data_IF_486078758766
#
_entry.id   IF_486078758766
#
_cell.length_a   1.000
_cell.length_b   1.000
_cell.length_c   1.000
_cell.angle_alpha   90.00
_cell.angle_beta   90.00
_cell.angle_gamma   90.00
#
_symmetry.space_group_name_H-M   'P 1'
#
loop_
_entity.id
_entity.type
_entity.pdbx_description
1 polymer ?
#
# COMPACT_ATOMS: atom_id res chain seq x y z
N UNK A 1 -27.95 32.66 13.76
CA UNK A 1 -27.06 31.90 12.55
C UNK A 1 -26.04 31.39 13.17
N UNK A 2 -26.17 30.05 13.61
CA UNK A 2 -25.05 29.08 14.56
C UNK A 2 -24.57 29.08 13.05
N UNK A 3 -23.34 28.93 12.57
CA UNK A 3 -22.02 27.93 12.38
C UNK A 3 -21.63 26.86 12.72
N UNK A 4 -22.35 26.05 12.24
CA UNK A 4 -21.91 24.49 12.54
C UNK A 4 -20.94 24.42 11.72
N UNK A 5 -19.68 24.48 12.64
CA UNK A 5 -18.45 24.27 11.89
C UNK A 5 -18.57 22.38 11.99
N UNK A 6 -19.38 22.07 10.81
CA UNK A 6 -19.17 20.54 10.49
C UNK A 6 -17.39 19.79 10.35
N UNK A 7 -17.57 19.15 11.08
CA UNK A 7 -16.23 18.87 11.47
C UNK A 7 -15.86 17.89 9.92
N UNK A 8 -15.63 18.26 8.46
CA UNK A 8 -15.42 16.92 7.83
C UNK A 8 -14.37 16.38 7.62
N UNK A 9 -14.66 15.01 6.93
CA UNK A 9 -12.82 13.96 6.95
C UNK A 9 -12.61 13.68 5.84
N UNK A 10 -11.40 13.63 5.56
CA UNK A 10 -10.73 12.88 4.82
C UNK A 10 -10.45 11.27 4.66
N UNK A 11 -10.69 10.88 3.67
CA UNK A 11 -10.78 8.98 4.38
C UNK A 11 -9.94 8.64 3.35
N UNK A 12 -8.82 8.12 3.80
CA UNK A 12 -7.89 7.16 3.17
C UNK A 12 -7.70 5.76 2.81
N UNK A 13 -8.13 5.36 1.95
CA UNK A 13 -8.02 3.62 1.81
C UNK A 13 -7.12 2.92 1.38
N UNK A 14 -6.18 2.84 2.01
CA UNK A 14 -5.11 2.32 1.95
C UNK A 14 -4.20 1.54 3.32
N UNK A 15 -3.39 0.36 3.44
CA UNK A 15 -3.24 0.36 4.52
C UNK A 15 -2.65 1.16 5.74
N UNK A 16 -2.44 1.28 6.91
CA UNK A 16 -1.82 1.73 7.98
C UNK A 16 -0.71 2.21 7.95
N UNK A 17 0.45 1.60 7.75
CA UNK A 17 1.46 2.07 7.40
C UNK A 17 2.02 2.77 6.19
N UNK A 18 1.42 2.70 5.19
CA UNK A 18 1.52 3.39 4.23
C UNK A 18 0.20 4.94 3.79
N UNK A 19 -0.29 4.80 4.81
CA UNK A 19 -1.39 6.12 4.78
C UNK A 19 -1.00 6.78 6.29
N UNK A 20 -0.04 6.70 6.72
CA UNK A 20 0.48 7.34 8.08
C UNK A 20 0.75 8.63 7.30
N UNK A 21 1.88 8.71 6.61
CA UNK A 21 2.79 10.23 6.14
C UNK A 21 1.62 11.12 5.42
N UNK A 22 0.45 10.45 4.49
CA UNK A 22 -0.08 11.12 4.28
C UNK A 22 -1.62 11.93 5.41
N UNK A 23 -1.24 10.89 5.85
CA UNK A 23 -2.25 11.50 7.24
C UNK A 23 -1.95 12.72 8.12
N UNK A 24 -0.48 12.25 8.24
CA UNK A 24 -0.03 13.19 9.33
C UNK A 24 1.04 15.08 8.48
N UNK A 25 0.69 14.75 7.29
CA UNK A 25 0.95 15.77 6.54
C UNK A 25 -0.78 16.94 6.44
N UNK A 26 -1.42 15.65 6.54
CA UNK A 26 -2.82 16.32 6.40
C UNK A 26 -3.45 17.27 7.90
N UNK A 27 -2.93 15.94 8.95
CA UNK A 27 -2.99 16.74 10.06
C UNK A 27 -2.52 18.11 10.08
N UNK A 28 -1.33 18.35 10.20
CA UNK A 28 -0.67 19.36 10.16
C UNK A 28 -1.25 20.59 9.37
N UNK A 29 -2.29 20.25 8.59
CA UNK A 29 -2.96 21.38 7.65
C UNK A 29 -4.21 21.64 8.44
N UNK A 30 -4.58 21.01 9.17
CA UNK A 30 -6.18 21.15 10.31
C UNK A 30 -7.17 20.29 9.86
N UNK A 31 -6.56 19.21 8.90
CA UNK A 31 -7.38 18.55 8.02
C UNK A 31 -7.86 17.14 8.93
N UNK A 32 -9.38 16.72 8.89
CA UNK A 32 -9.28 15.55 9.90
C UNK A 32 -9.14 14.62 9.02
N UNK A 33 -8.75 13.26 9.23
CA UNK A 33 -8.42 12.37 8.57
C UNK A 33 -8.70 11.11 9.58
N UNK A 34 -9.38 9.98 8.76
CA UNK A 34 -9.72 8.97 8.70
C UNK A 34 -8.84 7.71 7.78
N UNK A 35 -8.26 6.95 8.54
CA UNK A 35 -7.73 5.40 8.01
C UNK A 35 -8.34 3.96 7.64
N UNK A 36 -8.82 4.05 6.57
CA UNK A 36 -9.70 3.02 6.14
C UNK A 36 -9.26 2.04 5.57
N UNK A 37 -8.79 1.05 6.00
CA UNK A 37 -8.27 -0.12 4.89
C UNK A 37 -8.94 -1.27 4.71
N UNK A 38 -9.60 -1.44 3.26
CA UNK A 38 -10.28 -2.11 2.89
C UNK A 38 -10.15 -3.81 3.14
N UNK A 39 -9.07 -4.47 3.23
CA UNK A 39 -8.43 -5.17 3.00
C UNK A 39 -8.17 -6.15 4.59
N UNK A 40 -8.25 -7.15 4.92
CA UNK A 40 -7.34 -7.75 6.23
C UNK A 40 -6.31 -8.66 5.69
N UNK A 41 -5.68 -8.53 6.42
CA UNK A 41 -4.75 -8.94 6.27
C UNK A 41 -4.24 -10.50 6.69
N UNK A 42 -4.49 -12.10 6.27
CA UNK A 42 -4.33 -13.19 7.13
C UNK A 42 -3.23 -13.86 6.74
N UNK A 43 -2.50 -13.97 7.64
CA UNK A 43 -1.66 -14.96 7.95
C UNK A 43 -1.69 -16.21 6.99
N UNK A 44 -0.47 -16.57 6.30
CA UNK A 44 -0.17 -18.54 5.35
C UNK A 44 0.81 -19.01 6.21
N UNK A 45 0.47 -20.12 6.97
CA UNK A 45 1.69 -20.78 7.52
C UNK A 45 2.51 -20.82 6.54
N UNK A 46 3.99 -20.87 6.38
CA UNK A 46 5.16 -21.32 5.88
C UNK A 46 5.74 -22.17 6.08
N UNK A 47 6.50 -23.50 5.96
CA UNK A 47 7.96 -23.69 6.51
C UNK A 47 8.90 -23.17 6.97
N UNK A 48 9.52 -23.19 7.94
CA UNK A 48 11.15 -22.00 8.57
C UNK A 48 11.52 -22.29 7.15
N UNK A 49 12.74 -20.73 6.70
CA UNK A 49 13.04 -20.58 5.68
C UNK A 49 14.63 -20.40 5.78
N UNK A 50 15.17 -21.26 4.88
CA UNK A 50 16.79 -21.35 4.92
C UNK A 50 17.59 -20.77 4.61
N UNK A 51 17.85 -19.53 4.97
CA UNK A 51 18.18 -18.15 4.46
C UNK A 51 19.43 -18.16 3.54
N UNK A 52 20.55 -19.65 4.42
CA UNK A 52 21.40 -19.93 3.06
C UNK A 52 21.87 -20.75 2.08
N UNK A 53 20.03 -20.62 1.17
CA UNK A 53 20.28 -21.52 -0.04
C UNK A 53 20.06 -20.01 -0.52
N UNK A 54 20.07 -18.93 -0.33
CA UNK A 54 19.64 -17.51 -1.00
C UNK A 54 20.42 -16.37 -1.24
N UNK A 55 21.13 -15.85 -2.24
CA UNK A 55 21.61 -14.54 -2.01
C UNK A 55 20.92 -13.27 -1.87
N UNK A 56 19.75 -13.41 -2.08
CA UNK A 56 18.86 -12.34 -1.92
C UNK A 56 17.52 -12.23 -1.56
N UNK A 57 16.82 -11.41 -0.47
CA UNK A 57 15.46 -11.29 0.24
C UNK A 57 14.47 -10.04 -0.66
N UNK A 58 13.78 -10.39 -1.38
CA UNK A 58 12.93 -9.52 -1.80
C UNK A 58 11.73 -9.24 -1.32
N UNK A 59 11.16 -8.05 -0.93
CA UNK A 59 10.05 -8.01 0.15
C UNK A 59 9.40 -6.45 -0.72
N UNK A 60 8.14 -6.55 -0.74
CA UNK A 60 7.12 -5.21 -1.62
C UNK A 60 6.63 -4.75 -0.50
N UNK A 61 6.15 -5.49 0.71
CA UNK A 61 5.18 -4.99 1.93
C UNK A 61 5.46 -4.86 3.00
N UNK A 62 5.48 -3.94 3.68
CA UNK A 62 5.21 -4.04 5.13
C UNK A 62 4.78 -4.78 6.01
N UNK A 63 3.57 -6.05 5.76
CA UNK A 63 2.94 -6.90 5.88
C UNK A 63 3.87 -8.18 5.95
N UNK A 64 5.11 -8.48 5.13
CA UNK A 64 5.78 -8.94 4.97
C UNK A 64 7.01 -9.01 5.93
N UNK A 65 7.34 -7.83 6.32
CA UNK A 65 8.46 -7.80 7.14
C UNK A 65 7.64 -8.04 8.23
N UNK A 66 6.72 -7.86 8.80
CA UNK A 66 6.05 -8.00 10.38
C UNK A 66 5.92 -9.57 10.46
N UNK A 67 5.35 -9.99 9.34
CA UNK A 67 4.91 -11.79 9.45
C UNK A 67 6.62 -12.43 9.26
N UNK A 68 7.36 -12.13 8.64
CA UNK A 68 9.04 -12.61 8.73
C UNK A 68 9.64 -12.24 10.02
N UNK A 69 9.69 -11.23 10.73
CA UNK A 69 10.03 -10.82 12.23
C UNK A 69 9.44 -11.34 12.85
N UNK A 70 8.51 -11.86 12.90
CA UNK A 70 7.90 -12.62 14.00
C UNK A 70 7.74 -13.92 14.06
N UNK A 71 8.29 -14.68 12.48
CA UNK A 71 8.50 -16.07 12.09
C UNK A 71 9.82 -16.49 12.16
N UNK A 72 10.94 -15.33 12.40
CA UNK A 72 12.47 -15.73 11.77
C UNK A 72 13.31 -15.21 13.13
N UNK A 73 14.29 -15.92 13.78
CA UNK A 73 15.19 -14.64 14.08
C UNK A 73 16.02 -13.67 13.84
N UNK A 74 16.08 -13.02 14.51
CA UNK A 74 17.10 -11.98 13.93
C UNK A 74 18.51 -11.89 13.22
N UNK A 75 19.29 -12.71 14.07
CA UNK A 75 20.42 -13.35 13.30
C UNK A 75 20.37 -13.69 12.12
N UNK A 76 18.97 -14.58 11.70
CA UNK A 76 18.92 -15.21 10.38
C UNK A 76 18.52 -14.17 9.17
N UNK A 77 17.65 -12.99 9.65
CA UNK A 77 17.27 -12.22 8.61
C UNK A 77 18.31 -11.12 8.29
N UNK A 78 19.15 -10.95 9.81
CA UNK A 78 20.52 -9.97 9.20
C UNK A 78 21.08 -10.33 7.86
N UNK A 79 21.71 -12.11 7.87
CA UNK A 79 22.50 -12.47 7.13
C UNK A 79 22.00 -12.64 5.87
N UNK A 80 20.77 -11.99 5.29
CA UNK A 80 20.48 -12.20 4.16
C UNK A 80 20.23 -10.71 3.48
N UNK A 81 20.93 -10.27 2.30
CA UNK A 81 20.58 -8.80 1.55
C UNK A 81 18.96 -9.19 1.04
N UNK A 82 18.61 -7.79 1.98
CA UNK A 82 16.91 -7.59 1.25
C UNK A 82 17.23 -6.62 0.67
N UNK A 83 16.05 -6.45 -0.62
CA UNK A 83 15.74 -5.90 -1.07
C UNK A 83 14.41 -4.82 -1.25
N UNK A 84 13.68 -3.84 -0.82
CA UNK A 84 12.32 -3.48 -0.47
C UNK A 84 11.98 -2.33 -1.15
N UNK A 85 10.65 -2.56 -1.79
CA UNK A 85 10.11 -1.21 -2.54
C UNK A 85 9.86 -0.57 -1.84
N UNK A 86 9.96 0.54 -2.17
CA UNK A 86 10.13 2.01 -1.23
C UNK A 86 10.68 2.15 -0.03
N UNK A 87 10.31 3.66 0.21
CA UNK A 87 11.32 3.89 2.11
C UNK A 87 10.28 3.61 3.19
N UNK A 88 9.29 3.44 2.55
CA UNK A 88 8.61 2.77 3.97
C UNK A 88 8.79 1.52 3.95
N UNK A 89 8.43 0.69 3.41
CA UNK A 89 8.86 -0.95 3.40
C UNK A 89 10.47 -0.82 4.23
N UNK A 90 11.04 -0.25 3.07
CA UNK A 90 12.70 -0.05 3.79
C UNK A 90 12.79 0.19 5.26
N UNK A 91 12.11 1.33 5.36
CA UNK A 91 12.51 1.70 6.89
C UNK A 91 11.79 0.60 7.93
N UNK A 92 10.74 0.08 7.68
CA UNK A 92 10.19 -0.81 8.76
C UNK A 92 10.97 -2.02 8.67
N UNK A 93 11.51 -2.76 7.62
CA UNK A 93 12.83 -3.68 7.37
C UNK A 93 14.21 -3.46 7.98
N UNK A 94 14.72 -2.36 8.16
CA UNK A 94 15.66 -2.25 9.09
C UNK A 94 15.44 -1.83 10.38
N UNK A 95 14.09 -1.51 10.90
CA UNK A 95 14.03 -1.45 12.29
C UNK A 95 13.51 -2.69 12.68
N UNK A 96 12.70 -3.63 11.93
CA UNK A 96 13.18 -5.18 12.50
C UNK A 96 14.56 -6.12 12.32
N UNK A 97 15.53 -5.08 11.93
CA UNK A 97 17.11 -5.74 11.92
C UNK A 97 17.44 -6.64 10.55
N UNK A 98 16.69 -5.92 9.73
CA UNK A 98 17.08 -6.57 8.12
C UNK A 98 18.46 -6.03 8.00
N UNK A 99 18.92 -6.95 7.01
CA UNK A 99 20.39 -6.23 6.33
C UNK A 99 19.08 -5.65 4.72
N UNK A 100 19.29 -4.54 4.75
CA UNK A 100 18.63 -3.58 3.66
C UNK A 100 19.77 -3.22 2.69
N UNK A 101 19.63 -3.64 1.06
CA UNK A 101 20.40 -2.89 0.30
C UNK A 101 19.52 -1.64 0.11
N UNK A 102 20.25 -0.67 -0.14
CA UNK A 102 19.54 0.80 -0.70
C UNK A 102 19.17 0.69 -2.29
N UNK A 103 18.04 0.89 -2.12
CA UNK A 103 16.90 0.91 -3.71
C UNK A 103 16.43 1.98 -3.70
N UNK A 104 15.80 2.60 -5.22
CA UNK A 104 15.30 3.74 -5.34
C UNK A 104 13.66 3.10 -5.98
N UNK A 105 13.65 1.94 -5.85
CA UNK A 105 12.47 1.13 -6.51
C UNK A 105 11.06 1.50 -5.66
N UNK A 106 10.26 2.30 -6.73
CA UNK A 106 8.51 2.40 -6.26
C UNK A 106 7.87 1.56 -6.45
N UNK A 107 8.15 0.52 -7.27
CA UNK A 107 7.50 -0.64 -7.79
C UNK A 107 7.91 -1.96 -8.04
N UNK A 108 7.05 -3.41 -7.39
CA UNK A 108 7.90 -4.77 -7.92
C UNK A 108 8.78 -4.51 -9.06
N UNK A 109 8.20 -3.79 -10.48
CA UNK A 109 9.04 -3.86 -11.17
C UNK A 109 10.29 -3.42 -11.55
N UNK A 110 10.30 -2.32 -10.79
CA UNK A 110 12.17 -1.55 -10.40
C UNK A 110 12.43 -1.80 -9.75
N UNK A 111 12.05 -2.70 -8.58
CA UNK A 111 13.07 -3.07 -7.91
C UNK A 111 13.81 -4.60 -8.47
N UNK A 112 12.91 -5.26 -9.67
CA UNK A 112 13.52 -6.30 -10.17
C UNK A 112 14.32 -5.98 -10.70
N UNK A 113 14.48 -5.03 -11.68
CA UNK A 113 15.41 -3.94 -12.74
C UNK A 113 16.42 -3.78 -11.69
N UNK A 114 15.93 -3.35 -10.41
CA UNK A 114 17.29 -2.97 -9.85
C UNK A 114 18.40 -4.47 -9.43
N UNK A 115 17.59 -5.23 -8.70
CA UNK A 115 17.84 -6.64 -8.48
C UNK A 115 18.90 -7.41 -9.67
N UNK A 116 18.65 -7.35 -10.81
CA UNK A 116 18.84 -8.16 -11.45
C UNK A 116 20.78 -7.20 -11.85
N UNK A 117 20.32 -6.08 -12.43
CA UNK A 117 21.86 -5.30 -12.13
C UNK A 117 22.99 -5.61 -11.39
N UNK A 118 22.45 -5.84 -9.92
CA UNK A 118 23.40 -6.13 -8.56
C UNK A 118 23.56 -7.28 -8.15
N UNK A 119 22.70 -7.88 -8.46
CA UNK A 119 23.52 -9.19 -8.54
C UNK A 119 24.29 -10.31 -9.58
N UNK A 120 25.61 -10.94 -8.96
CA UNK A 120 26.73 -11.29 -9.99
C UNK A 120 26.70 -12.63 -9.93
N UNK A 121 26.58 -13.55 -8.68
CA UNK A 121 26.07 -14.80 -8.46
C UNK A 121 25.12 -15.74 -9.03
N UNK A 122 24.92 -16.38 -10.04
CA UNK A 122 23.77 -17.15 -10.44
C UNK A 122 23.95 -18.77 -10.01
N UNK A 123 24.37 -18.67 -9.01
CA UNK A 123 24.61 -20.34 -8.18
C UNK A 123 23.44 -20.28 -7.59
N UNK A 124 22.87 -19.03 -6.37
CA UNK A 124 21.89 -19.57 -5.71
C UNK A 124 20.85 -18.44 -5.82
N UNK A 125 19.57 -18.78 -5.56
CA UNK A 125 18.42 -18.38 -6.02
C UNK A 125 18.08 -16.93 -5.16
N UNK A 126 17.26 -16.33 -5.86
CA UNK A 126 16.32 -15.32 -5.13
C UNK A 126 14.98 -15.85 -4.42
N UNK A 127 15.23 -15.08 -3.08
CA UNK A 127 14.05 -15.62 -2.48
C UNK A 127 12.78 -14.29 -2.28
N UNK A 128 11.75 -14.16 -3.29
CA UNK A 128 10.58 -13.43 -3.39
C UNK A 128 9.79 -14.07 -1.91
N UNK A 129 9.46 -13.24 -0.91
CA UNK A 129 8.14 -13.15 0.36
C UNK A 129 7.01 -12.40 0.00
N UNK A 130 6.06 -12.82 0.70
CA UNK A 130 4.86 -11.85 0.07
C UNK A 130 3.46 -12.48 0.07
N UNK A 131 2.61 -11.28 -0.20
CA UNK A 131 1.06 -11.83 -0.46
C UNK A 131 1.22 -12.66 -1.72
N UNK A 132 -0.07 -13.56 -1.15
CA UNK A 132 -0.84 -14.62 -2.60
C UNK A 132 -0.67 -14.03 -3.44
N UNK A 133 -1.36 -13.18 -4.14
CA UNK A 133 -1.38 -12.42 -5.02
C UNK A 133 -0.63 -10.58 -4.89
N UNK A 134 0.63 -10.84 -5.83
CA UNK A 134 1.12 -10.20 -6.16
C UNK A 134 0.70 -9.16 -7.16
N UNK A 135 1.15 -7.44 -6.56
CA UNK A 135 1.06 -6.36 -7.83
C UNK A 135 1.72 -6.60 -8.66
N UNK A 136 2.71 -7.36 -9.10
CA UNK A 136 3.60 -7.38 -9.95
C UNK A 136 4.41 -8.87 -9.95
N UNK A 137 4.28 -9.34 -10.44
CA UNK A 137 4.89 -10.89 -10.58
C UNK A 137 6.32 -10.66 -11.07
N UNK A 138 7.72 -10.20 -10.65
CA UNK A 138 9.06 -10.56 -11.15
C UNK A 138 9.43 -11.93 -11.29
N UNK A 139 8.93 -12.80 -11.33
CA UNK A 139 9.42 -14.43 -11.63
C UNK A 139 9.83 -14.48 -13.19
N UNK A 140 8.79 -14.30 -14.07
CA UNK A 140 9.53 -14.06 -15.51
C UNK A 140 10.58 -13.23 -16.09
N UNK A 141 11.07 -11.79 -15.15
CA UNK A 141 12.29 -11.14 -15.41
C UNK A 141 13.11 -11.88 -14.87
N UNK A 142 13.03 -12.28 -13.70
CA UNK A 142 14.32 -13.07 -13.24
C UNK A 142 14.79 -14.42 -14.46
N UNK A 143 13.75 -15.09 -14.82
CA UNK A 143 13.94 -15.85 -15.58
C UNK A 143 14.58 -15.47 -17.15
N UNK A 144 13.96 -14.55 -17.69
CA UNK A 144 14.55 -13.98 -18.61
C UNK A 144 15.96 -13.91 -18.15
N UNK A 145 16.46 -13.34 -16.81
CA UNK A 145 18.12 -12.69 -16.85
C UNK A 145 18.69 -14.57 -16.43
N UNK A 146 18.35 -15.39 -16.71
CA UNK A 146 18.72 -16.52 -16.24
C UNK A 146 18.78 -16.43 -14.62
N UNK A 147 18.13 -16.15 -13.79
CA UNK A 147 18.08 -16.44 -12.54
C UNK A 147 17.40 -16.93 -11.76
N UNK A 148 17.39 -17.70 -10.96
CA UNK A 148 16.84 -19.03 -10.47
C UNK A 148 15.82 -17.70 -8.93
N UNK A 149 14.68 -18.57 -8.83
CA UNK A 149 13.56 -17.35 -7.78
C UNK A 149 13.08 -19.18 -7.15
N UNK A 150 13.42 -18.83 -5.77
CA UNK A 150 11.91 -19.42 -4.67
C UNK A 150 10.69 -17.97 -4.46
N UNK A 151 9.69 -18.34 -4.74
CA UNK A 151 7.93 -17.90 -4.18
C UNK A 151 8.07 -18.08 -2.88
N UNK A 152 7.61 -17.48 -1.58
CA UNK A 152 6.71 -17.96 -0.58
C UNK A 152 6.03 -16.99 0.34
N UNK A 153 4.69 -17.64 0.39
CA UNK A 153 3.09 -16.85 0.24
C UNK A 153 3.22 -16.99 1.76
N UNK A 154 3.34 -15.67 2.49
CA UNK A 154 3.19 -15.68 3.44
C UNK A 154 1.90 -15.06 4.29
N UNK A 155 1.27 -14.37 3.53
CA UNK A 155 0.06 -14.16 4.02
C UNK A 155 -0.86 -13.65 2.71
N UNK A 156 -2.49 -13.13 2.73
CA UNK A 156 -3.48 -13.04 2.25
C UNK A 156 -4.42 -12.17 2.10
N UNK A 157 -4.67 -11.25 1.39
CA UNK A 157 -5.17 -9.87 1.42
C UNK A 157 -7.21 -11.02 1.47
N UNK A 158 -7.61 -10.20 2.32
CA UNK A 158 -9.38 -10.87 2.35
C UNK A 158 -9.93 -9.66 2.43
N UNK A 159 -10.81 -8.97 1.20
CA UNK A 159 -11.42 -7.94 1.09
C UNK A 159 -12.68 -7.81 2.18
N UNK A 160 -12.52 -6.55 2.74
CA UNK A 160 -13.25 -6.89 4.44
C UNK A 160 -14.88 -6.83 3.52
N UNK A 161 -15.72 -7.08 4.29
CA UNK A 161 -16.99 -7.41 3.73
C UNK A 161 -18.01 -5.99 4.16
N UNK A 162 -17.78 -5.27 5.30
CA UNK A 162 -18.08 -3.67 5.94
C UNK A 162 -17.08 -2.81 5.72
N UNK A 163 -17.71 -1.79 5.99
CA UNK A 163 -16.56 -0.51 6.33
C UNK A 163 -16.25 -0.57 8.12
N UNK A 164 -15.42 -0.06 8.55
CA UNK A 164 -15.54 0.41 9.90
C UNK A 164 -16.76 1.17 10.73
N UNK A 165 -17.33 0.84 11.59
CA UNK A 165 -18.22 1.65 12.17
C UNK A 165 -17.84 3.22 12.49
N UNK A 166 -16.76 3.66 12.54
CA UNK A 166 -16.23 4.94 12.63
C UNK A 166 -16.49 5.26 11.11
N UNK A 167 -16.23 4.83 9.88
CA UNK A 167 -16.17 5.30 8.27
C UNK A 167 -17.62 5.31 7.94
N UNK A 168 -18.11 3.92 8.65
CA UNK A 168 -19.74 3.97 8.06
C UNK A 168 -20.58 5.22 8.97
N UNK A 169 -20.17 5.51 10.15
CA UNK A 169 -20.68 7.08 10.87
C UNK A 169 -21.06 7.97 10.11
N UNK A 170 -19.46 8.30 9.70
CA UNK A 170 -19.15 9.54 9.02
C UNK A 170 -19.83 9.87 7.56
N UNK A 171 -19.91 8.31 7.09
CA UNK A 171 -20.54 8.66 5.68
C UNK A 171 -21.66 8.59 5.74
N UNK A 172 -22.48 8.45 6.85
CA UNK A 172 -23.92 7.96 7.32
C UNK A 172 -24.54 9.70 7.70
N UNK A 173 -23.46 10.78 8.25
CA UNK A 173 -23.74 11.89 8.91
C UNK A 173 -23.04 13.08 7.36
N UNK A 174 -23.19 12.42 6.29
CA UNK A 174 -22.28 13.67 5.68
C UNK A 174 -21.06 13.94 5.78
N UNK A 175 -20.09 13.79 7.05
CA UNK A 175 -19.23 13.94 7.22
C UNK A 175 -17.86 14.14 6.43
N UNK A 176 -17.94 13.44 5.24
CA UNK A 176 -16.83 13.21 4.40
C UNK A 176 -16.86 13.64 3.39
N UNK A 177 -15.76 14.57 3.32
CA UNK A 177 -15.12 15.53 2.04
C UNK A 177 -14.85 15.06 1.02
N UNK A 178 -13.58 14.40 1.47
CA UNK A 178 -12.83 13.74 0.48
C UNK A 178 -12.16 12.24 0.47
N UNK A 179 -12.08 11.52 -0.20
CA UNK A 179 -11.77 10.02 -0.33
C UNK A 179 -10.47 9.92 -1.49
N UNK A 180 -9.48 9.35 -0.76
CA UNK A 180 -7.98 9.03 -1.10
C UNK A 180 -7.52 7.87 -1.91
N UNK A 181 -7.64 7.49 -2.90
CA UNK A 181 -7.84 6.27 -4.04
C UNK A 181 -6.67 5.84 -4.46
N UNK A 182 -5.44 4.58 -4.41
CA UNK A 182 -4.48 4.53 -4.72
C UNK A 182 -4.05 3.54 -5.47
N UNK A 183 -5.64 2.78 -6.02
CA UNK A 183 -5.70 1.62 -7.13
C UNK A 183 -6.79 1.15 -7.70
N UNK A 184 -6.98 0.70 -8.50
CA UNK A 184 -8.62 0.32 -9.49
C UNK A 184 -8.88 -0.80 -8.49
N UNK A 185 -8.13 -1.48 -7.84
CA UNK A 185 -8.85 -3.00 -7.00
C UNK A 185 -9.53 -1.91 -6.06
N UNK A 186 -8.69 -1.35 -5.27
CA UNK A 186 -9.59 -0.39 -4.01
C UNK A 186 -10.38 0.31 -4.41
N UNK A 187 -10.73 0.68 -5.66
CA UNK A 187 -11.77 1.39 -5.97
C UNK A 187 -13.03 0.90 -6.27
N UNK A 188 -12.65 -0.20 -7.05
CA UNK A 188 -13.39 -1.51 -7.19
C UNK A 188 -14.28 -2.37 -5.64
N UNK A 189 -13.06 -2.42 -4.74
CA UNK A 189 -13.78 -3.02 -3.39
C UNK A 189 -14.52 -1.72 -3.01
N UNK A 190 -14.16 -0.79 -2.68
CA UNK A 190 -14.81 0.12 -1.90
C UNK A 190 -16.44 0.45 -2.66
N UNK A 191 -16.69 0.73 -3.74
CA UNK A 191 -17.34 0.95 -4.28
C UNK A 191 -18.82 -0.01 -3.99
N UNK A 192 -18.08 -1.52 -3.73
CA UNK A 192 -19.24 -2.38 -3.13
C UNK A 192 -19.28 -2.27 -1.86
N UNK A 193 -18.27 -1.77 -1.23
CA UNK A 193 -18.70 -1.11 0.44
C UNK A 193 -19.41 0.23 0.67
N UNK A 194 -19.26 1.09 -0.36
CA UNK A 194 -20.11 2.40 -0.44
C UNK A 194 -22.05 1.85 -0.22
N UNK A 195 -22.49 0.60 -0.78
CA UNK A 195 -23.90 0.22 -1.08
C UNK A 195 -24.78 1.33 -1.17
N UNK A 196 -25.41 2.41 -0.26
CA UNK A 196 -26.86 3.25 -0.16
C UNK A 196 -25.49 4.60 0.19
N UNK A 197 -24.35 4.41 0.66
CA UNK A 197 -24.03 6.30 0.68
C UNK A 197 -24.03 7.07 -0.46
N UNK A 198 -24.22 8.39 0.00
CA UNK A 198 -24.64 9.24 -1.11
C UNK A 198 -22.84 9.52 -1.57
N UNK A 199 -22.54 10.03 -2.25
CA UNK A 199 -20.90 10.41 -2.49
C UNK A 199 -21.32 11.92 -3.97
N UNK A 200 -22.26 12.13 -3.88
CA UNK A 200 -22.14 13.89 -4.58
C UNK A 200 -21.99 15.03 -3.87
N UNK A 201 -21.25 14.85 -2.82
CA UNK A 201 -21.10 15.77 -2.18
C UNK A 201 -19.49 15.44 -1.99
N UNK A 202 -18.91 14.36 -1.86
CA UNK A 202 -17.65 14.07 -1.76
C UNK A 202 -16.65 14.18 -3.00
N UNK A 203 -15.16 14.82 -2.72
CA UNK A 203 -14.24 14.76 -3.61
C UNK A 203 -13.56 13.08 -3.60
N UNK A 204 -13.19 12.84 -4.88
CA UNK A 204 -12.55 11.24 -4.75
C UNK A 204 -11.04 12.05 -5.76
N UNK A 205 -10.36 11.74 -4.85
CA UNK A 205 -8.48 11.76 -5.35
C UNK A 205 -8.00 10.46 -5.44
N UNK A 206 -7.82 10.01 -6.99
CA UNK A 206 -7.32 9.27 -7.10
C UNK A 206 -6.16 8.71 -8.32
N UNK A 207 -4.89 7.94 -7.97
CA UNK A 207 -3.89 7.47 -8.34
C UNK A 207 -4.09 7.16 -9.85
N UNK A 208 -4.01 7.75 -10.97
CA UNK A 208 -3.91 7.36 -12.61
C UNK A 208 -4.99 7.25 -13.11
N UNK A 209 -5.51 7.33 -14.32
CA UNK A 209 -6.48 6.99 -15.16
C UNK A 209 -7.79 5.82 -15.01
N UNK A 210 -6.67 4.62 -14.64
CA UNK A 210 -7.35 3.34 -14.28
C UNK A 210 -8.36 3.22 -13.17
N UNK A 211 -7.93 4.02 -11.85
CA UNK A 211 -8.52 3.89 -10.59
C UNK A 211 -9.67 5.18 -11.08
N UNK A 212 -9.25 6.11 -11.93
CA UNK A 212 -10.75 7.24 -12.42
C UNK A 212 -11.74 6.71 -12.96
N UNK A 213 -11.42 5.73 -13.78
CA UNK A 213 -12.62 4.93 -14.94
C UNK A 213 -13.03 4.49 -14.17
N UNK A 214 -13.22 3.98 -12.71
CA UNK A 214 -13.64 3.10 -12.26
C UNK A 214 -14.64 3.81 -11.21
N UNK A 215 -14.20 4.72 -10.35
CA UNK A 215 -15.02 5.64 -9.80
C UNK A 215 -15.65 6.44 -10.60
N UNK A 216 -15.85 7.09 -11.77
CA UNK A 216 -17.02 7.55 -12.78
C UNK A 216 -18.28 6.81 -12.77
N UNK A 217 -17.92 5.65 -12.62
CA UNK A 217 -19.18 4.96 -11.69
C UNK A 217 -20.59 5.06 -11.21
N UNK A 218 -19.89 6.12 -10.05
CA UNK A 218 -20.78 6.99 -8.79
C UNK A 218 -20.82 8.23 -9.15
N UNK A 219 -21.64 9.35 -8.78
CA UNK A 219 -22.10 10.60 -8.89
C UNK A 219 -21.16 11.14 -7.64
N UNK A 220 -19.88 11.28 -8.04
CA UNK A 220 -19.03 12.32 -7.03
C UNK A 220 -19.13 14.20 -6.97
N UNK A 221 -18.98 14.63 -6.63
CA UNK A 221 -18.75 15.87 -6.36
C UNK A 221 -17.26 16.38 -7.18
N UNK A 222 -16.61 15.68 -7.20
CA UNK A 222 -15.37 15.98 -8.45
C UNK A 222 -14.84 14.18 -8.45
N UNK A 223 -14.00 13.90 -9.39
CA UNK A 223 -13.21 12.95 -9.40
C UNK A 223 -11.54 13.59 -10.24
N UNK A 224 -10.85 13.68 -9.23
CA UNK A 224 -9.53 14.66 -9.22
C UNK A 224 -8.23 12.84 -9.51
N UNK A 225 -7.71 13.03 -10.69
CA UNK A 225 -6.46 12.45 -10.96
C UNK A 225 -5.26 13.31 -10.68
N UNK A 226 -4.51 11.89 -9.85
CA UNK A 226 -3.46 12.39 -9.30
C UNK A 226 -2.18 11.16 -10.31
N UNK A 227 -1.18 11.83 -11.16
CA UNK A 227 -0.66 11.00 -11.86
C UNK A 227 0.46 10.62 -11.49
N UNK A 228 1.33 11.01 -10.17
CA UNK A 228 2.25 10.82 -9.55
C UNK A 228 2.43 10.23 -7.87
N UNK A 229 2.66 9.44 -7.45
CA UNK A 229 2.45 9.03 -5.67
C UNK A 229 3.27 9.78 -4.96
N UNK A 230 3.19 10.48 -4.96
CA UNK A 230 4.24 11.95 -4.31
C UNK A 230 3.44 12.85 -2.89
N UNK A 231 3.28 12.37 -2.37
CA UNK A 231 2.84 12.81 -0.94
C UNK A 231 2.41 13.67 -0.97
N UNK A 232 3.77 15.27 -1.53
CA UNK A 232 2.60 16.04 -1.26
C UNK A 232 1.90 17.01 -2.51
N UNK A 233 1.83 16.08 -3.52
CA UNK A 233 0.93 16.25 -4.70
C UNK A 233 -0.21 16.15 -4.29
N UNK A 234 -0.47 14.89 -3.64
CA UNK A 234 -2.08 14.34 -2.91
C UNK A 234 -2.40 15.26 -2.01
N UNK A 235 -1.39 15.76 -1.02
CA UNK A 235 -2.00 16.53 0.08
C UNK A 235 -2.47 17.97 -0.80
N UNK A 236 -1.47 18.26 -1.51
CA UNK A 236 -1.88 19.53 -2.21
C UNK A 236 -3.34 19.87 -2.92
N UNK A 237 -4.10 18.52 -3.70
CA UNK A 237 -5.09 18.61 -3.70
C UNK A 237 -6.37 18.53 -2.73
N UNK A 238 -6.13 17.83 -2.05
CA UNK A 238 -6.88 17.50 -1.35
C UNK A 238 -7.08 19.33 -0.14
N UNK A 239 -5.95 19.90 0.14
CA UNK A 239 -6.00 21.10 0.88
C UNK A 239 -6.62 22.26 0.04
N UNK A 240 -6.51 22.03 -1.57
CA UNK A 240 -7.47 22.92 -2.37
C UNK A 240 -8.96 22.54 -2.13
N UNK A 241 -9.29 21.26 -2.14
CA UNK A 241 -10.40 21.17 -2.45
C UNK A 241 -11.09 21.08 -0.89
N UNK A 242 -10.66 21.40 0.19
CA UNK A 242 -10.84 21.83 1.34
C UNK A 242 -11.37 23.75 1.73
N UNK A 243 -10.40 24.30 0.63
CA UNK A 243 -10.70 25.67 0.84
C UNK A 243 -11.81 26.12 -0.30
N UNK A 244 -12.37 25.35 -1.29
CA UNK A 244 -13.10 25.85 -2.03
C UNK A 244 -14.59 24.84 -1.76
#
# INVERSE_FOLDING_TARGET
MTYHDSKTYTLILRDIERALPLKELLVRNNINVIIEPIYTIAPVKFKPINFKEYQALLITSVNTIKILAKNTSREEIQKIKTYCVGKVTEKYALKAGFNCVKTNATSGETLANEVIKKIKDNNKKILIVGAKNLAYNPIPKFKHAHISTKRIVVYKKIPNENLSQSCSTLLANEEVSNIVIYSPETATLFLRLLKNYETKNINAVCLGMKTKKILEINNWKKVQVVDNIELKTFANNIIKSNMT
#
